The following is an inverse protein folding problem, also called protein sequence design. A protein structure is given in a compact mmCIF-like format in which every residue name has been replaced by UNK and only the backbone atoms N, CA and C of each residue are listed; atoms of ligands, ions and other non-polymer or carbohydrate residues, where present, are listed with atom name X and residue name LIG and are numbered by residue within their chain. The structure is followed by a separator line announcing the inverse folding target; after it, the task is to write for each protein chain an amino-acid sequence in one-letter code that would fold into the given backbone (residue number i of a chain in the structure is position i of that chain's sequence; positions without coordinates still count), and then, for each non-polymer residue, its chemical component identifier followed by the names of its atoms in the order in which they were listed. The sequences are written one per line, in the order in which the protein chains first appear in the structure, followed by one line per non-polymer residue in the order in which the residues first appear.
data_IF_674871673277
#
_entry.id   IF_674871673277
#
_cell.length_a   1.000
_cell.length_b   1.000
_cell.length_c   1.000
_cell.angle_alpha   90.00
_cell.angle_beta   90.00
_cell.angle_gamma   90.00
#
_symmetry.space_group_name_H-M   'P 1'
#
loop_
_entity.id
_entity.type
_entity.pdbx_description
1 polymer ?
#
# COMPACT_ATOMS: atom_id res chain seq x y z
N UNK A 1 -28.59 13.87 -3.97
CA UNK A 1 -29.40 14.58 -3.87
C UNK A 1 -28.59 14.86 -2.09
N UNK A 2 -28.38 16.44 -1.76
CA UNK A 2 -27.79 16.40 -0.51
C UNK A 2 -29.00 16.32 0.33
N UNK A 3 -28.86 15.12 1.20
CA UNK A 3 -30.03 15.03 2.48
C UNK A 3 -29.97 15.19 3.76
N UNK A 4 -28.60 16.30 3.77
CA UNK A 4 -28.09 17.09 5.07
C UNK A 4 -27.11 16.25 5.74
N UNK A 5 -27.23 15.18 4.88
CA UNK A 5 -25.52 14.18 5.24
C UNK A 5 -24.66 15.30 5.11
N UNK A 6 -23.38 14.61 5.98
CA UNK A 6 -22.26 15.44 5.30
C UNK A 6 -21.09 15.11 4.34
N UNK A 7 -22.10 13.85 3.48
CA UNK A 7 -21.61 13.18 2.53
C UNK A 7 -22.72 12.50 1.55
N UNK A 8 -22.84 12.05 0.35
CA UNK A 8 -23.79 10.94 -0.41
C UNK A 8 -22.98 9.88 -0.24
N UNK A 9 -23.85 8.47 -0.15
CA UNK A 9 -23.27 7.28 -0.89
C UNK A 9 -23.78 6.66 -2.19
N UNK A 10 -23.26 6.41 -3.05
CA UNK A 10 -23.42 5.80 -4.07
C UNK A 10 -24.31 5.06 -4.04
N UNK A 11 -25.75 4.83 -4.40
CA UNK A 11 -26.19 3.57 -4.64
C UNK A 11 -25.99 2.67 -5.08
N UNK A 12 -25.11 2.57 -5.93
CA UNK A 12 -24.31 0.72 -6.72
C UNK A 12 -23.20 0.59 -5.59
N UNK A 13 -23.00 1.29 -4.64
CA UNK A 13 -21.91 1.23 -3.24
C UNK A 13 -22.35 -0.67 -3.18
N UNK A 14 -21.28 -1.52 -3.41
CA UNK A 14 -21.86 -2.97 -3.37
C UNK A 14 -22.58 -3.76 -1.55
N UNK A 15 -22.08 -2.49 -0.93
CA UNK A 15 -23.12 -3.26 0.43
C UNK A 15 -24.15 -2.61 0.76
N UNK A 16 -24.85 -1.62 -0.19
CA UNK A 16 -26.19 -0.76 -0.32
C UNK A 16 -27.41 -1.85 -0.42
N UNK A 17 -27.81 -1.63 0.85
CA UNK A 17 -29.10 -2.97 1.17
C UNK A 17 -28.62 -4.31 1.20
N UNK A 18 -27.72 -4.28 1.78
CA UNK A 18 -26.91 -5.57 2.62
C UNK A 18 -26.66 -5.41 3.82
N UNK A 19 -26.02 -6.70 4.42
CA UNK A 19 -25.45 -6.43 6.02
C UNK A 19 -24.09 -6.02 5.71
N UNK A 20 -23.74 -4.73 6.71
CA UNK A 20 -22.62 -4.03 6.77
C UNK A 20 -22.94 -2.90 6.71
N UNK A 21 -22.08 -1.76 6.55
CA UNK A 21 -22.43 -0.45 6.34
C UNK A 21 -22.51 -0.49 4.94
N UNK A 22 -22.76 0.80 4.32
CA UNK A 22 -23.50 0.93 2.91
C UNK A 22 -22.25 1.71 2.22
N UNK A 23 -21.22 2.41 2.81
CA UNK A 23 -19.85 3.01 2.57
C UNK A 23 -19.08 2.06 2.43
N UNK A 24 -18.79 1.01 2.49
CA UNK A 24 -18.21 0.24 2.28
C UNK A 24 -18.34 -0.18 0.41
N UNK A 25 -16.83 0.36 0.19
CA UNK A 25 -16.13 0.15 -1.41
C UNK A 25 -15.70 -1.14 -1.62
N UNK A 26 -14.78 -1.32 -0.70
CA UNK A 26 -13.86 -2.81 -0.54
C UNK A 26 -13.65 -3.33 1.05
N UNK A 27 -13.05 -4.46 1.03
CA UNK A 27 -12.85 -5.12 2.33
C UNK A 27 -11.65 -6.21 2.34
N UNK A 28 -11.83 -6.59 3.36
CA UNK A 28 -10.52 -7.69 3.57
C UNK A 28 -9.40 -7.41 3.48
N UNK A 29 -8.45 -5.89 3.96
CA UNK A 29 -7.65 -5.23 3.85
C UNK A 29 -7.27 -5.41 5.85
N UNK A 30 -6.24 -5.39 5.49
CA UNK A 30 -5.71 -5.37 7.78
C UNK A 30 -5.19 -3.87 7.71
N UNK A 31 -4.84 -3.19 7.28
CA UNK A 31 -4.44 -1.64 7.68
C UNK A 31 -3.94 -0.71 6.83
N UNK A 32 -4.94 -0.79 5.92
CA UNK A 32 -4.75 0.24 4.97
C UNK A 32 -4.35 1.79 5.45
N UNK A 33 -3.25 1.91 5.30
CA UNK A 33 -2.53 2.95 5.63
C UNK A 33 -2.42 4.32 5.02
N UNK A 34 -2.65 4.98 3.44
CA UNK A 34 -2.14 5.39 2.52
C UNK A 34 -3.34 4.98 1.19
N UNK A 35 -3.80 5.81 0.43
CA UNK A 35 -4.24 5.49 -0.82
C UNK A 35 -4.27 6.20 -1.56
N UNK A 36 -3.90 6.17 -2.75
CA UNK A 36 -4.09 7.29 -4.13
C UNK A 36 -4.26 6.92 -5.29
N UNK A 37 -5.03 7.84 -6.01
CA UNK A 37 -5.75 7.23 -7.32
C UNK A 37 -4.15 7.82 -8.84
N UNK A 38 -4.65 6.56 -9.96
CA UNK A 38 -3.88 7.01 -10.42
C UNK A 38 -4.14 8.01 -11.38
N UNK A 39 -3.64 9.20 -11.27
CA UNK A 39 -3.86 10.74 -11.96
C UNK A 39 -4.20 10.46 -13.72
N UNK A 40 -3.81 9.28 -14.32
CA UNK A 40 -4.39 8.89 -15.65
C UNK A 40 -5.44 8.31 -15.83
N UNK A 41 -6.10 7.52 -14.03
CA UNK A 41 -7.48 7.00 -14.56
C UNK A 41 -7.02 4.97 -15.32
N UNK A 42 -5.30 4.85 -15.11
CA UNK A 42 -5.14 3.40 -16.03
C UNK A 42 -5.84 2.09 -14.73
N UNK A 43 -5.12 2.71 -13.78
CA UNK A 43 -4.88 1.78 -12.52
C UNK A 43 -6.38 1.89 -11.57
N UNK A 44 -6.95 3.69 -11.49
CA UNK A 44 -7.96 3.32 -10.21
C UNK A 44 -7.39 3.47 -9.07
N UNK A 45 -7.67 2.75 -8.25
CA UNK A 45 -6.97 3.45 -6.72
C UNK A 45 -6.35 2.39 -5.98
N UNK A 46 -5.12 2.98 -5.59
CA UNK A 46 -4.09 2.02 -4.97
C UNK A 46 -4.31 1.92 -3.45
N UNK A 47 -4.21 1.17 -2.86
CA UNK A 47 -3.86 1.31 -1.42
C UNK A 47 -2.78 0.21 -1.21
N UNK A 48 -1.91 1.30 -0.53
CA UNK A 48 -0.88 0.27 0.65
C UNK A 48 -1.27 -0.34 1.80
N UNK A 49 -0.91 -1.53 2.07
CA UNK A 49 -1.67 -1.90 3.28
C UNK A 49 -0.21 -2.60 4.51
N UNK A 50 -0.50 -2.38 5.51
CA UNK A 50 0.92 -2.97 5.66
C UNK A 50 0.45 -4.25 6.49
N UNK A 51 0.98 -5.16 6.56
CA UNK A 51 1.30 -6.46 6.98
C UNK A 51 1.32 -6.70 8.54
N UNK A 52 0.93 -7.48 9.20
CA UNK A 52 0.95 -7.85 10.24
C UNK A 52 2.11 -8.23 10.97
N UNK A 53 2.46 -9.66 10.20
CA UNK A 53 3.60 -10.05 10.39
C UNK A 53 4.60 -11.32 9.19
N UNK A 54 3.78 -11.27 8.25
CA UNK A 54 4.84 -11.74 7.14
C UNK A 54 5.00 -10.94 5.87
N UNK A 55 4.14 -10.06 5.20
CA UNK A 55 4.02 -9.35 3.87
C UNK A 55 3.49 -7.98 4.35
N UNK A 56 4.22 -7.02 3.57
CA UNK A 56 3.85 -5.89 3.62
C UNK A 56 3.28 -5.84 2.16
N UNK A 57 1.95 -5.13 1.53
CA UNK A 57 1.31 -5.27 0.27
C UNK A 57 0.88 -4.33 -0.10
N UNK A 58 1.00 -3.92 -1.43
CA UNK A 58 -0.02 -2.68 -2.36
C UNK A 58 -0.80 -3.05 -3.34
N UNK A 59 -2.13 -3.03 -3.10
CA UNK A 59 -3.19 -3.42 -3.88
C UNK A 59 -3.74 -2.28 -4.65
N UNK A 60 -4.52 -2.63 -6.40
CA UNK A 60 -5.43 -2.08 -7.07
C UNK A 60 -6.78 -2.67 -6.54
N UNK A 61 -7.31 -1.12 -6.03
CA UNK A 61 -8.87 -1.25 -4.87
C UNK A 61 -10.34 -1.47 -6.12
N UNK A 62 -10.57 -2.14 -5.92
CA UNK A 62 -12.28 -2.24 -7.10
C UNK A 62 -13.33 -2.64 -6.23
N UNK A 63 -14.28 -2.07 -6.82
CA UNK A 63 -15.27 -2.31 -5.98
C UNK A 63 -16.02 -3.40 -5.70
N UNK A 64 -16.33 -3.70 -4.49
CA UNK A 64 -16.71 -4.50 -4.10
C UNK A 64 -15.62 -5.88 -3.69
N UNK A 65 -14.42 -5.43 -3.97
CA UNK A 65 -12.96 -6.63 -3.81
C UNK A 65 -13.27 -7.30 -2.20
N UNK A 66 -12.52 -8.02 -2.22
CA UNK A 66 -12.43 -8.42 -0.96
C UNK A 66 -10.49 -9.17 -1.30
N UNK A 67 -9.80 -8.38 -0.25
CA UNK A 67 -8.27 -8.60 -0.11
C UNK A 67 -8.12 -9.57 0.43
N UNK A 68 -8.67 -10.53 1.38
CA UNK A 68 -8.19 -11.74 2.05
C UNK A 68 -8.04 -12.00 3.22
N UNK A 69 -7.98 -10.44 4.12
CA UNK A 69 -7.85 -10.16 5.44
C UNK A 69 -9.03 -10.80 6.00
N UNK A 70 -8.58 -12.06 6.97
CA UNK A 70 -7.41 -12.27 7.50
C UNK A 70 -6.72 -13.71 7.36
N UNK A 71 -7.32 -14.19 6.18
CA UNK A 71 -7.45 -15.71 6.05
C UNK A 71 -5.79 -15.56 4.72
N UNK A 72 -5.47 -14.10 4.40
CA UNK A 72 -4.15 -14.40 3.77
C UNK A 72 -3.49 -13.27 3.98
N UNK A 73 -2.28 -12.80 3.69
CA UNK A 73 -1.50 -11.87 3.99
C UNK A 73 -0.56 -11.80 2.76
N UNK A 74 -0.50 -11.00 1.70
CA UNK A 74 0.06 -10.81 0.67
C UNK A 74 -0.62 -12.16 -0.46
N UNK A 75 0.15 -12.44 -0.98
CA UNK A 75 -0.49 -13.69 -1.56
C UNK A 75 -0.25 -15.18 -0.54
N UNK A 76 -0.54 -15.40 -0.03
CA UNK A 76 -0.09 -15.93 1.12
C UNK A 76 -0.84 -16.47 2.10
N UNK A 77 -1.26 -17.63 2.15
CA UNK A 77 -2.22 -17.57 3.71
C UNK A 77 -1.14 -17.36 5.20
N UNK A 78 -2.39 -17.32 6.10
CA UNK A 78 -2.27 -16.12 7.05
C UNK A 78 -3.01 -17.09 8.14
N UNK A 79 -2.53 -17.13 9.20
CA UNK A 79 -3.18 -16.92 10.61
C UNK A 79 -3.19 -16.24 11.70
N UNK A 80 -3.79 -15.58 11.61
CA UNK A 80 -3.44 -14.44 13.19
C UNK A 80 -3.41 -15.30 13.98
N UNK A 81 -3.97 -16.08 14.78
CA UNK A 81 -3.39 -17.05 15.97
C UNK A 81 -2.08 -17.15 15.88
N UNK A 82 -1.88 -18.02 14.84
CA UNK A 82 -0.58 -18.56 14.56
C UNK A 82 0.55 -17.64 13.35
N UNK A 83 0.94 -16.13 13.47
CA UNK A 83 1.35 -15.47 12.71
C UNK A 83 2.42 -16.50 12.16
N UNK A 84 3.52 -17.15 12.73
CA UNK A 84 4.60 -17.89 12.46
C UNK A 84 4.67 -19.08 11.84
N UNK A 85 3.46 -19.66 11.80
CA UNK A 85 3.38 -20.80 11.30
C UNK A 85 1.97 -20.86 10.15
N UNK A 86 1.91 -19.78 9.16
CA UNK A 86 0.89 -19.88 8.59
C UNK A 86 0.54 -21.30 7.91
N UNK A 87 -1.08 -21.76 7.60
CA UNK A 87 -1.43 -22.89 6.95
C UNK A 87 -0.69 -23.05 5.67
N UNK A 88 -0.75 -24.05 5.27
CA UNK A 88 -0.08 -24.44 3.80
C UNK A 88 -1.79 -24.15 2.99
N UNK A 89 -2.95 -24.34 3.12
CA UNK A 89 -3.78 -24.19 2.69
C UNK A 89 -4.91 -22.78 2.94
N UNK A 90 -5.81 -21.85 2.33
CA UNK A 90 -6.27 -21.24 2.75
C UNK A 90 -7.46 -21.08 1.91
N UNK A 91 -8.68 -20.61 2.23
CA UNK A 91 -9.55 -19.83 1.51
C UNK A 91 -9.24 -18.88 0.08
N UNK A 92 -9.72 -19.29 -1.28
CA UNK A 92 -9.11 -18.11 -2.28
C UNK A 92 -10.31 -17.53 -2.74
N UNK A 93 -11.39 -17.86 -2.47
CA UNK A 93 -12.54 -16.96 -2.83
C UNK A 93 -13.68 -16.69 -1.63
N UNK A 94 -13.98 -15.46 -2.03
CA UNK A 94 -15.47 -14.99 -0.96
C UNK A 94 -16.19 -15.72 -0.82
N UNK A 95 -16.42 -15.48 0.52
CA UNK A 95 -17.24 -16.53 1.38
C UNK A 95 -18.61 -15.99 1.27
N UNK A 96 -19.81 -17.54 1.81
CA UNK A 96 -21.25 -16.70 1.63
C UNK A 96 -21.63 -15.64 2.68
N UNK A 97 -22.64 -14.84 1.94
CA UNK A 97 -22.99 -13.73 1.70
C UNK A 97 -22.45 -12.10 1.79
N UNK A 98 -21.38 -12.50 1.21
CA UNK A 98 -20.93 -11.11 0.71
C UNK A 98 -20.51 -10.91 -0.30
N UNK A 99 -20.85 -9.26 -0.03
CA UNK A 99 -20.37 -8.70 -2.03
C UNK A 99 -18.79 -9.84 -2.64
N UNK A 100 -19.84 -10.20 -4.14
CA UNK A 100 -18.42 -11.25 -5.06
C UNK A 100 -18.72 -12.25 -4.08
N UNK A 101 -19.92 -13.00 -3.70
CA UNK A 101 -19.89 -14.46 -3.37
C UNK A 101 -19.24 -15.48 -4.56
N UNK A 102 -18.28 -16.07 -4.10
CA UNK A 102 -17.53 -17.22 -5.17
C UNK A 102 -16.64 -16.75 -6.29
N UNK A 103 -16.42 -15.06 -6.00
CA UNK A 103 -15.31 -14.84 -6.59
C UNK A 103 -14.15 -14.99 -5.74
N UNK A 104 -12.99 -15.24 -6.83
CA UNK A 104 -11.25 -15.14 -6.16
C UNK A 104 -11.14 -13.65 -5.35
N UNK A 105 -10.19 -14.21 -4.32
CA UNK A 105 -9.88 -13.33 -3.38
C UNK A 105 -9.32 -12.37 -4.22
N UNK A 106 -8.57 -10.99 -4.30
CA UNK A 106 -7.65 -10.52 -5.02
C UNK A 106 -6.68 -10.15 -4.04
N UNK A 107 -5.34 -10.77 -4.90
CA UNK A 107 -3.75 -10.87 -4.83
C UNK A 107 -3.51 -9.22 -4.82
N UNK A 108 -2.50 -8.91 -4.22
CA UNK A 108 -1.77 -7.40 -4.39
C UNK A 108 -1.08 -7.52 -5.39
N UNK A 109 -0.70 -6.42 -5.62
CA UNK A 109 0.40 -6.30 -7.32
C UNK A 109 1.39 -5.79 -6.76
N UNK A 110 1.79 -5.99 -5.63
CA UNK A 110 3.43 -5.54 -4.75
C UNK A 110 3.05 -6.74 -3.47
N UNK A 111 3.99 -7.18 -3.32
CA UNK A 111 4.04 -7.66 -1.42
C UNK A 111 5.67 -7.95 -1.38
N UNK A 112 5.99 -7.63 -0.56
CA UNK A 112 7.26 -7.81 -0.03
C UNK A 112 7.28 -8.19 1.64
N UNK A 113 8.57 -8.69 1.96
CA UNK A 113 8.47 -9.68 3.34
C UNK A 113 8.85 -8.56 4.21
N UNK A 114 8.29 -8.82 5.66
CA UNK A 114 8.20 -7.91 6.62
C UNK A 114 9.19 -8.03 7.12
N UNK A 115 9.80 -6.98 7.95
CA UNK A 115 11.22 -6.98 8.68
C UNK A 115 10.68 -8.30 9.59
N UNK A 116 9.85 -8.60 10.70
CA UNK A 116 9.44 -9.73 11.33
C UNK A 116 10.06 -11.15 10.72
N UNK A 117 10.50 -11.04 9.63
CA UNK A 117 10.81 -12.58 8.88
C UNK A 117 12.48 -12.31 8.29
N UNK A 118 12.81 -13.70 8.32
CA UNK A 118 14.45 -13.81 7.87
C UNK A 118 13.93 -12.94 6.40
N UNK A 119 15.53 -11.91 6.07
CA UNK A 119 15.26 -11.32 5.27
C UNK A 119 14.56 -10.43 4.62
N UNK A 120 13.56 -9.57 5.51
CA UNK A 120 12.28 -8.48 5.15
C UNK A 120 13.30 -7.30 5.49
N UNK A 121 12.33 -6.57 4.37
CA UNK A 121 13.23 -5.92 3.55
C UNK A 121 13.03 -4.35 4.34
N UNK A 122 11.38 -4.62 5.27
CA UNK A 122 11.49 -3.60 6.40
C UNK A 122 10.05 -3.53 6.72
N UNK A 123 9.78 -2.67 7.42
CA UNK A 123 8.41 -2.42 8.56
C UNK A 123 7.91 -1.08 7.96
N UNK A 124 6.20 -1.70 7.40
CA UNK A 124 5.17 -0.65 6.89
C UNK A 124 5.81 0.02 5.70
N UNK A 125 4.72 -0.43 4.71
CA UNK A 125 4.92 0.30 3.48
C UNK A 125 3.83 1.57 3.85
N UNK A 126 4.43 2.66 3.54
CA UNK A 126 3.62 3.88 4.24
C UNK A 126 2.82 4.62 3.17
N UNK A 127 3.16 4.44 1.91
CA UNK A 127 2.58 5.38 0.64
C UNK A 127 3.17 5.05 -0.78
N UNK A 128 2.00 5.04 -1.23
CA UNK A 128 2.61 4.35 -3.10
C UNK A 128 2.02 5.49 -4.15
N UNK A 129 2.12 5.76 -4.72
CA UNK A 129 1.89 6.72 -6.01
C UNK A 129 2.81 5.93 -7.69
N UNK A 130 1.59 6.08 -8.27
CA UNK A 130 2.02 5.56 -9.74
C UNK A 130 2.45 6.72 -10.71
N UNK A 131 3.55 6.97 -11.02
CA UNK A 131 4.78 8.18 -11.19
C UNK A 131 3.97 8.67 -12.77
N UNK A 132 3.53 9.82 -12.31
CA UNK A 132 3.23 10.86 -13.57
C UNK A 132 3.68 11.89 -14.60
N UNK A 133 4.77 12.10 -13.15
CA UNK A 133 5.46 12.81 -13.33
C UNK A 133 6.23 13.44 -14.86
N UNK A 134 7.36 14.16 -14.99
CA UNK A 134 8.39 14.42 -15.78
C UNK A 134 9.70 14.60 -15.72
N UNK A 135 9.77 14.96 -14.33
CA UNK A 135 11.58 14.91 -13.79
C UNK A 135 12.09 13.42 -13.89
N UNK A 136 11.42 12.45 -13.24
CA UNK A 136 12.22 11.24 -13.06
C UNK A 136 11.46 10.29 -14.34
N UNK A 137 11.93 10.74 -15.24
CA UNK A 137 12.11 10.07 -16.71
C UNK A 137 11.52 8.48 -17.00
N UNK A 138 12.68 7.88 -15.80
CA UNK A 138 13.00 6.39 -16.30
C UNK A 138 11.82 5.72 -14.92
N UNK A 139 11.11 6.98 -14.12
CA UNK A 139 9.93 5.95 -13.48
C UNK A 139 8.27 6.51 -13.68
N UNK A 140 8.61 6.99 -15.23
CA UNK A 140 7.37 7.02 -15.77
C UNK A 140 6.35 5.82 -15.79
N UNK A 141 5.23 5.98 -15.46
CA UNK A 141 4.19 5.11 -15.44
C UNK A 141 4.34 3.64 -14.67
N UNK A 142 6.04 3.89 -13.64
CA UNK A 142 6.39 2.76 -12.59
C UNK A 142 5.57 3.57 -11.04
N UNK A 143 4.91 2.18 -10.40
CA UNK A 143 4.38 2.93 -8.83
C UNK A 143 5.81 3.39 -8.07
N UNK A 144 5.89 3.95 -7.60
CA UNK A 144 6.77 4.47 -6.86
C UNK A 144 6.05 4.65 -5.18
N UNK A 145 6.93 4.12 -4.64
CA UNK A 145 6.34 3.33 -2.86
C UNK A 145 7.58 3.90 -1.79
N UNK A 146 6.88 3.73 -0.74
CA UNK A 146 7.78 3.95 0.50
C UNK A 146 7.71 3.42 1.29
N UNK A 147 8.53 2.83 2.10
CA UNK A 147 8.78 2.17 3.23
C UNK A 147 8.62 3.08 4.84
N UNK A 148 8.37 2.88 6.05
CA UNK A 148 8.86 3.74 7.19
C UNK A 148 10.39 3.78 7.59
N UNK A 149 10.76 2.61 7.74
CA UNK A 149 12.22 1.94 7.59
C UNK A 149 12.42 0.63 7.78
N UNK A 150 13.72 0.82 7.33
CA UNK A 150 14.24 -1.10 7.42
C UNK A 150 14.12 -1.73 8.94
N UNK A 151 14.57 -0.57 9.38
CA UNK A 151 14.72 -0.95 11.24
C UNK A 151 13.90 -0.67 11.86
N UNK A 152 12.89 -0.93 12.73
CA UNK A 152 11.68 -0.13 13.47
C UNK A 152 12.50 0.48 14.98
N UNK A 153 13.36 0.79 14.68
CA UNK A 153 14.59 1.44 15.76
C UNK A 153 15.69 2.66 15.56
N UNK A 154 15.61 2.30 13.71
CA UNK A 154 16.46 3.32 13.39
C UNK A 154 15.77 4.16 12.01
N UNK A 155 16.59 5.56 11.57
CA UNK A 155 15.57 6.16 10.97
C UNK A 155 16.21 5.65 9.48
N UNK A 156 15.95 4.36 8.56
CA UNK A 156 16.52 4.13 7.87
C UNK A 156 15.25 3.81 6.09
N UNK A 157 14.59 4.81 6.41
CA UNK A 157 13.57 4.78 5.21
C UNK A 157 14.02 4.58 3.54
N UNK A 158 12.92 3.85 3.01
CA UNK A 158 13.55 3.41 2.19
C UNK A 158 12.11 4.34 1.09
N UNK A 159 12.73 3.82 -0.35
CA UNK A 159 11.92 3.94 -1.65
C UNK A 159 12.15 3.09 -2.77
N UNK A 160 11.13 2.64 -3.40
CA UNK A 160 11.07 1.91 -4.23
C UNK A 160 10.31 2.01 -5.42
N UNK A 161 10.52 1.32 -6.20
CA UNK A 161 9.62 1.53 -7.78
C UNK A 161 9.30 -0.07 -8.32
N UNK A 162 7.76 -0.28 -8.97
CA UNK A 162 7.23 -1.60 -9.41
C UNK A 162 7.09 -1.19 -10.65
N UNK A 163 7.10 -1.84 -11.52
CA UNK A 163 7.08 -1.80 -12.85
C UNK A 163 5.87 -2.61 -13.07
N UNK A 164 4.50 -1.89 -13.57
CA UNK A 164 3.41 -2.55 -13.83
C UNK A 164 3.36 -3.71 -15.04
N UNK A 165 2.61 -5.10 -14.78
CA UNK A 165 2.22 -5.73 -15.00
C UNK A 165 1.16 -6.44 -15.59
N UNK A 166 0.47 -6.94 -16.64
CA UNK A 166 -0.44 -7.25 -17.23
C UNK A 166 -1.35 -8.55 -16.06
N UNK A 167 -0.92 -9.31 -15.29
CA UNK A 167 -0.91 -10.28 -14.36
C UNK A 167 -0.19 -10.47 -13.34
N UNK A 168 -0.58 -10.90 -12.06
CA UNK A 168 0.27 -11.65 -11.20
C UNK A 168 1.29 -9.94 -10.16
N UNK A 169 1.71 -10.05 -9.54
CA UNK A 169 2.72 -9.38 -9.02
C UNK A 169 4.05 -8.48 -10.04
N UNK A 170 4.04 -7.51 -9.51
CA UNK A 170 4.92 -6.24 -10.16
C UNK A 170 5.95 -6.66 -9.98
N UNK A 171 7.09 -6.53 -10.79
CA UNK A 171 8.64 -6.51 -10.49
C UNK A 171 8.92 -5.31 -9.52
N UNK A 172 9.40 -5.41 -8.56
CA UNK A 172 9.91 -4.61 -7.79
C UNK A 172 11.38 -3.93 -8.04
N UNK A 173 11.92 -3.09 -7.48
CA UNK A 173 13.22 -2.85 -7.25
C UNK A 173 13.56 -1.35 -6.41
N UNK A 174 14.84 -1.27 -5.87
CA UNK A 174 15.04 -0.40 -4.90
C UNK A 174 14.97 0.84 -5.46
N UNK A 175 14.98 2.32 -5.27
CA UNK A 175 15.63 3.41 -4.95
C UNK A 175 16.52 3.96 -4.58
N UNK A 176 17.70 4.03 -4.67
CA UNK A 176 18.62 4.48 -3.88
C UNK A 176 19.29 6.01 -3.92
N UNK A 177 18.59 6.58 -2.72
CA UNK A 177 19.39 7.76 -3.23
C UNK A 177 20.87 8.33 -2.85
N UNK A 178 21.07 9.68 -3.29
CA UNK A 178 22.43 9.61 -3.51
C UNK A 178 23.38 9.82 -2.36
N UNK A 179 22.69 9.78 -1.01
CA UNK A 179 23.33 10.23 -0.01
C UNK A 179 21.72 9.44 1.26
N UNK A 180 21.95 8.80 2.33
CA UNK A 180 23.25 8.62 2.56
C UNK A 180 23.70 7.09 1.78
N UNK A 181 24.80 6.52 1.74
CA UNK A 181 25.72 5.39 0.84
C UNK A 181 24.50 3.99 1.26
N UNK A 182 24.09 3.78 2.36
CA UNK A 182 23.33 2.89 2.83
C UNK A 182 22.12 2.08 1.95
N UNK A 183 21.90 3.32 0.71
CA UNK A 183 20.30 3.08 0.20
C UNK A 183 19.12 3.37 1.15
N UNK A 184 19.34 4.11 2.11
CA UNK A 184 18.09 4.77 2.89
C UNK A 184 17.97 6.01 2.74
N UNK A 185 17.05 7.05 3.12
CA UNK A 185 17.02 8.64 2.93
C UNK A 185 17.48 8.89 4.35
N UNK A 186 18.15 7.97 5.32
CA UNK A 186 18.59 8.41 6.51
C UNK A 186 18.15 9.47 7.58
N UNK A 187 16.20 9.00 7.37
CA UNK A 187 15.01 9.26 8.34
C UNK A 187 13.90 8.24 8.19
N UNK A 188 13.17 7.73 8.96
CA UNK A 188 12.28 7.43 8.94
C UNK A 188 10.83 8.16 7.92
N UNK A 189 10.56 7.80 6.79
CA UNK A 189 9.44 7.74 5.99
C UNK A 189 7.55 7.71 6.67
N UNK A 190 7.22 9.19 6.83
CA UNK A 190 6.07 9.55 7.08
C UNK A 190 4.72 9.47 6.24
N UNK A 191 5.49 9.36 5.25
CA UNK A 191 4.21 8.99 3.58
C UNK A 191 5.04 10.26 2.84
N UNK A 192 4.12 9.70 1.32
CA UNK A 192 4.24 11.09 0.59
C UNK A 192 3.16 11.21 0.15
N UNK A 193 3.64 12.18 -1.04
CA UNK A 193 2.52 13.34 -1.81
C UNK A 193 3.00 13.61 -3.13
N UNK A 194 2.19 14.18 -4.03
CA UNK A 194 2.03 14.56 -5.34
C UNK A 194 1.61 15.74 -5.39
N UNK A 195 2.35 16.47 -6.60
CA UNK A 195 2.01 17.91 -6.79
C UNK A 195 1.31 17.67 -7.60
N UNK A 196 0.69 19.23 -8.78
CA UNK A 196 0.10 19.15 -9.75
C UNK A 196 0.33 19.07 -11.34
N UNK A 197 1.65 18.47 -11.31
CA UNK A 197 2.50 18.28 -12.23
C UNK A 197 2.84 16.69 -11.98
N UNK A 198 2.41 15.83 -10.81
CA UNK A 198 2.83 14.25 -11.24
C UNK A 198 4.18 14.59 -9.87
N UNK A 199 4.88 15.24 -9.57
CA UNK A 199 6.09 14.89 -9.17
C UNK A 199 6.11 14.73 -7.60
N UNK A 200 6.89 13.74 -6.59
CA UNK A 200 7.13 13.47 -5.74
C UNK A 200 7.44 13.28 -4.59
N UNK A 201 7.11 13.80 -3.27
CA UNK A 201 7.67 14.57 -2.78
C UNK A 201 7.72 13.25 -1.58
N UNK A 202 8.88 13.45 -0.11
CA UNK A 202 8.63 12.65 0.90
C UNK A 202 8.59 12.94 1.92
N UNK A 203 7.73 13.25 2.99
CA UNK A 203 8.05 13.51 4.73
C UNK A 203 7.96 12.72 5.43
N UNK A 204 9.53 12.97 6.07
CA UNK A 204 10.42 12.50 6.87
C UNK A 204 10.40 12.73 8.15
N UNK A 205 10.83 12.48 8.76
CA UNK A 205 11.26 12.27 10.57
C UNK A 205 12.62 11.86 11.27
N UNK A 206 13.02 12.36 11.80
CA UNK A 206 14.38 11.55 12.97
C UNK A 206 13.76 10.47 13.92
N UNK A 207 12.39 11.53 14.43
CA UNK A 207 11.65 10.65 15.41
C UNK A 207 10.94 9.42 14.99
N UNK A 208 10.25 8.04 15.69
CA UNK A 208 9.80 7.45 15.37
C UNK A 208 8.13 7.72 15.25
N UNK A 209 7.70 8.71 16.11
CA UNK A 209 6.66 9.02 15.86
C UNK A 209 6.49 10.86 15.81
N UNK A 210 5.08 11.12 15.31
CA UNK A 210 5.16 13.17 15.39
C UNK A 210 5.59 13.88 16.34
N UNK A 211 6.55 13.22 16.43
CA UNK A 211 7.18 14.12 18.28
C UNK A 211 7.97 14.86 17.46
N UNK A 212 8.72 16.52 18.07
CA UNK A 212 9.41 16.89 17.95
C UNK A 212 9.86 17.87 16.63
N UNK A 213 10.91 18.31 16.39
CA UNK A 213 10.84 19.04 15.27
C UNK A 213 12.32 18.48 14.07
N UNK A 214 12.26 17.31 13.75
CA UNK A 214 12.90 17.11 12.94
C UNK A 214 11.70 17.00 11.66
N UNK A 215 10.90 17.52 11.31
CA UNK A 215 10.02 16.64 10.27
C UNK A 215 10.59 17.71 9.09
N UNK A 216 10.60 16.89 8.05
CA UNK A 216 11.54 17.49 6.55
C UNK A 216 10.24 16.41 5.35
N UNK A 217 10.35 18.28 4.51
CA UNK A 217 9.46 17.57 3.12
C UNK A 217 11.08 17.56 2.55
N UNK A 218 11.02 16.16 1.35
CA UNK A 218 11.75 16.26 0.05
C UNK A 218 11.10 15.91 -1.10
N UNK A 219 11.59 16.47 -2.00
CA UNK A 219 11.30 16.65 -3.01
C UNK A 219 12.06 15.60 -4.16
N UNK A 220 11.13 14.64 -4.87
CA UNK A 220 12.44 13.40 -5.47
C UNK A 220 12.77 14.27 -7.00
N UNK A 221 14.45 14.20 -7.17
CA UNK A 221 14.63 14.80 -8.43
C UNK A 221 15.33 13.93 -8.72
N UNK A 222 16.27 13.91 -10.26
CA UNK A 222 16.97 13.16 -11.06
C UNK A 222 18.29 13.15 -10.11
N UNK A 223 19.07 12.55 -10.19
CA UNK A 223 20.69 12.82 -10.25
C UNK A 223 21.31 13.35 -10.57
#
# INVERSE_FOLDING_TARGET
MNTGDPYGIPQDNPFVGREGLDEIYAYGLRNPYRMSFDRAGEYGLFAVDAGEHLWEEISIIIEGGNYGWNVKEGTHCFDAANPTEPPEQCPDIVGLNHPNQGKALIDPVVEFVNAKQPDGLGVNVTDGFLYRGTALSDLQGHLVFSMWSRNPTEPQGRLFYALPAATGLWQMGELTPGQPVDGSVGHFILGMGQDAGGELYIATSDERTPVGQTGRVYKLIPR
#
